data_IF_604274369309
#
_entry.id   IF_604274369309
#
_cell.length_a   1.000
_cell.length_b   1.000
_cell.length_c   1.000
_cell.angle_alpha   90.00
_cell.angle_beta   90.00
_cell.angle_gamma   90.00
#
_symmetry.space_group_name_H-M   'P 1'
#
loop_
_entity.id
_entity.type
_entity.pdbx_description
1 polymer ?
#
# COMPACT_ATOMS: atom_id res chain seq x y z
N UNK A 1 11.39 -10.76 17.35
CA UNK A 1 10.39 -10.02 16.58
C UNK A 1 10.20 -8.28 16.48
N UNK A 2 10.30 -7.87 15.87
CA UNK A 2 10.23 -6.29 16.13
C UNK A 2 8.38 -6.28 17.34
N UNK A 3 8.77 -5.14 17.79
CA UNK A 3 7.40 -4.37 17.96
C UNK A 3 7.05 -3.07 17.28
N UNK A 4 5.67 -3.26 17.40
CA UNK A 4 4.41 -2.44 16.06
C UNK A 4 5.29 -0.89 16.26
N UNK A 5 5.75 -0.41 17.46
CA UNK A 5 6.53 0.80 17.51
C UNK A 5 7.98 0.98 17.18
N UNK A 6 8.81 -0.62 16.76
CA UNK A 6 9.68 -0.18 16.24
C UNK A 6 9.57 -0.53 14.36
N UNK A 7 8.36 -1.15 14.30
CA UNK A 7 8.32 -1.06 12.94
C UNK A 7 7.67 0.26 12.14
N UNK A 8 6.87 0.93 13.35
CA UNK A 8 6.26 2.37 12.94
C UNK A 8 7.73 3.36 12.62
N UNK A 9 8.87 3.29 13.68
CA UNK A 9 9.97 3.89 13.60
C UNK A 9 10.48 3.95 12.20
N UNK A 10 10.94 2.61 12.03
CA UNK A 10 11.28 1.91 10.77
C UNK A 10 10.53 2.63 8.97
N UNK A 11 9.34 2.66 9.15
CA UNK A 11 8.48 3.26 8.24
C UNK A 11 8.58 4.74 8.38
N UNK A 12 8.62 5.84 9.42
CA UNK A 12 8.78 6.65 9.52
C UNK A 12 10.15 7.56 8.99
N UNK A 13 11.43 6.46 9.13
CA UNK A 13 12.95 6.89 9.24
C UNK A 13 13.06 6.65 7.14
N UNK A 14 12.36 5.53 7.05
CA UNK A 14 12.13 5.27 5.39
C UNK A 14 11.97 6.24 4.50
N UNK A 15 10.51 6.66 5.26
CA UNK A 15 9.69 8.45 4.76
C UNK A 15 10.84 9.43 4.53
N UNK A 16 11.40 9.59 5.61
CA UNK A 16 12.16 10.62 5.40
C UNK A 16 13.57 10.94 4.77
N UNK A 17 13.85 9.69 4.41
CA UNK A 17 14.96 9.25 3.49
C UNK A 17 14.68 9.47 1.91
N UNK A 18 12.90 8.84 1.57
CA UNK A 18 12.69 8.94 0.40
C UNK A 18 12.12 10.01 0.03
N UNK A 19 11.85 11.14 1.25
CA UNK A 19 11.59 12.33 0.96
C UNK A 19 12.80 13.72 0.92
N UNK A 20 14.13 13.21 1.11
CA UNK A 20 15.47 13.54 1.18
C UNK A 20 15.72 13.44 -0.51
N UNK A 21 15.66 12.12 -0.52
CA UNK A 21 16.38 11.32 -2.30
C UNK A 21 15.36 12.14 -3.18
N UNK A 22 14.01 12.38 -3.12
CA UNK A 22 13.43 12.63 -3.66
C UNK A 22 13.71 14.85 -4.25
N UNK A 23 13.71 15.14 -3.49
CA UNK A 23 14.23 16.44 -3.39
C UNK A 23 15.54 16.84 -3.80
N UNK A 24 16.30 15.56 -3.46
CA UNK A 24 18.19 15.77 -4.30
C UNK A 24 17.88 16.06 -5.60
N UNK A 25 19.11 16.79 -5.97
CA UNK A 25 18.72 17.25 -7.42
C UNK A 25 18.92 15.70 -8.55
N UNK A 26 17.81 15.45 -9.14
CA UNK A 26 17.96 14.46 -9.98
C UNK A 26 18.99 13.97 -10.63
N UNK A 27 19.99 13.19 -10.65
CA UNK A 27 21.36 12.86 -11.72
C UNK A 27 20.46 12.32 -12.99
N UNK A 28 19.48 12.09 -13.59
CA UNK A 28 18.38 11.84 -14.44
C UNK A 28 17.15 12.21 -14.60
N UNK A 29 16.63 12.23 -15.47
CA UNK A 29 15.07 12.21 -15.20
C UNK A 29 13.92 10.39 -15.02
N UNK A 30 14.90 9.52 -15.18
CA UNK A 30 14.76 8.20 -14.64
C UNK A 30 14.59 7.69 -13.07
N UNK A 31 16.09 8.92 -12.87
CA UNK A 31 16.30 9.01 -11.29
C UNK A 31 15.28 9.99 -10.70
N UNK A 32 14.62 10.66 -11.21
CA UNK A 32 13.48 11.23 -10.55
C UNK A 32 12.09 10.22 -10.27
N UNK A 33 11.68 9.96 -12.03
CA UNK A 33 10.81 8.60 -11.65
C UNK A 33 10.71 7.94 -10.71
N UNK A 34 12.03 7.15 -10.57
CA UNK A 34 12.26 6.12 -9.50
C UNK A 34 12.13 7.35 -8.23
N UNK A 35 12.50 7.98 -7.44
CA UNK A 35 12.70 8.54 -6.37
C UNK A 35 11.26 8.89 -6.20
N UNK A 36 9.99 9.39 -7.45
CA UNK A 36 8.81 9.81 -6.76
C UNK A 36 8.14 8.30 -6.53
N UNK A 37 8.39 7.34 -7.37
CA UNK A 37 7.52 6.06 -6.94
C UNK A 37 8.17 5.65 -5.71
N UNK A 38 9.31 5.69 -4.97
CA UNK A 38 9.44 5.60 -3.72
C UNK A 38 8.96 6.24 -3.14
N UNK A 39 8.80 7.53 -3.09
CA UNK A 39 7.91 8.76 -1.91
C UNK A 39 6.71 8.00 -2.16
N UNK A 40 6.20 7.51 -3.05
CA UNK A 40 4.84 7.53 -2.97
C UNK A 40 4.52 6.24 -2.16
N UNK A 41 5.37 5.03 -2.45
CA UNK A 41 5.07 3.77 -1.52
C UNK A 41 5.33 4.17 -0.31
N UNK A 42 6.40 4.71 -0.10
CA UNK A 42 7.00 4.94 1.52
C UNK A 42 5.63 5.91 2.32
N UNK A 43 5.31 6.85 1.81
CA UNK A 43 4.18 7.50 2.14
C UNK A 43 2.91 6.70 2.78
N UNK A 44 2.03 5.36 1.88
CA UNK A 44 1.75 4.71 1.75
C UNK A 44 2.04 4.10 3.42
N UNK A 45 3.16 3.51 3.32
CA UNK A 45 3.42 2.48 4.16
C UNK A 45 3.46 3.09 5.43
N UNK A 46 4.02 4.46 5.56
CA UNK A 46 4.00 5.39 6.87
C UNK A 46 2.39 4.98 7.45
N UNK A 47 1.71 5.40 6.37
CA UNK A 47 0.22 5.86 6.89
C UNK A 47 -0.75 4.78 7.28
N UNK A 48 -0.27 3.76 6.67
CA UNK A 48 -0.93 2.16 7.15
C UNK A 48 -0.25 1.78 8.43
N UNK A 49 1.44 1.88 8.55
CA UNK A 49 1.84 1.46 9.91
C UNK A 49 1.68 2.12 11.02
N UNK A 50 1.06 3.93 11.13
CA UNK A 50 0.85 4.65 11.60
C UNK A 50 -0.64 4.26 11.86
N UNK A 51 -1.64 3.90 11.48
CA UNK A 51 -2.93 3.42 11.66
C UNK A 51 -3.13 2.14 12.29
N UNK A 52 -2.32 1.34 12.03
CA UNK A 52 -2.30 -0.21 12.37
C UNK A 52 -1.57 -0.07 13.78
N UNK A 53 -0.52 0.39 14.32
CA UNK A 53 -0.02 0.92 15.55
C UNK A 53 -1.02 1.82 16.73
N UNK A 54 -1.55 2.41 16.12
CA UNK A 54 -2.95 3.35 17.01
C UNK A 54 -3.70 2.58 17.30
N UNK A 55 -4.38 1.65 15.90
CA UNK A 55 -5.23 0.54 16.30
C UNK A 55 -4.95 -0.21 17.81
N UNK A 56 -3.49 -0.65 17.32
CA UNK A 56 -3.31 -1.64 18.47
C UNK A 56 -3.03 -1.23 19.94
N UNK A 57 -2.47 0.08 19.97
CA UNK A 57 -2.10 0.85 21.25
C UNK A 57 -3.62 1.41 21.88
N UNK A 58 -4.71 1.58 21.42
CA UNK A 58 -5.77 2.26 21.59
C UNK A 58 -6.61 1.59 21.68
N UNK A 59 -6.22 0.16 21.09
CA UNK A 59 -7.69 -0.68 21.46
C UNK A 59 -9.07 -0.83 21.62
N UNK A 60 -9.00 0.10 20.76
CA UNK A 60 -10.93 0.66 20.78
C UNK A 60 -11.85 -0.77 20.46
N UNK A 61 -12.80 -0.21 20.89
CA UNK A 61 -13.93 -1.60 20.64
C UNK A 61 -15.21 -0.71 20.67
N UNK A 62 -16.07 -1.74 20.14
CA UNK A 62 -17.70 -1.30 19.46
C UNK A 62 -17.33 -0.84 18.26
N UNK A 63 -18.28 0.92 18.51
CA UNK A 63 -18.15 1.42 16.84
C UNK A 63 -16.85 2.36 16.99
N UNK A 64 -16.27 2.41 17.76
CA UNK A 64 -15.46 3.44 17.38
C UNK A 64 -14.03 2.08 16.98
N UNK A 65 -13.96 1.28 17.04
CA UNK A 65 -13.26 0.46 15.97
C UNK A 65 -13.09 0.08 14.78
N UNK A 66 -14.71 0.61 14.09
CA UNK A 66 -15.33 0.45 13.12
C UNK A 66 -14.92 1.40 12.32
N UNK A 67 -15.14 2.64 12.96
CA UNK A 67 -14.65 4.08 12.71
C UNK A 67 -13.04 3.97 13.09
N UNK A 68 -12.10 3.38 13.37
CA UNK A 68 -10.87 3.54 13.56
C UNK A 68 -9.89 2.45 12.34
N UNK A 69 -11.04 1.58 11.85
CA UNK A 69 -10.92 0.35 10.99
C UNK A 69 -11.12 1.04 9.62
N UNK A 70 -11.71 1.96 9.15
CA UNK A 70 -12.38 2.68 8.41
C UNK A 70 -11.12 3.87 7.58
N UNK A 71 -10.41 3.96 8.25
CA UNK A 71 -8.59 4.60 7.66
C UNK A 71 -7.84 3.77 6.80
N UNK A 72 -7.96 2.68 7.46
CA UNK A 72 -6.95 1.81 6.44
C UNK A 72 -7.72 0.83 5.38
N UNK A 73 -8.86 1.11 5.49
CA UNK A 73 -9.36 0.41 4.12
C UNK A 73 -9.38 1.41 3.40
N UNK A 74 -9.75 2.74 3.65
CA UNK A 74 -9.48 4.08 2.21
C UNK A 74 -8.44 3.57 1.83
N UNK A 75 -7.54 4.02 2.70
CA UNK A 75 -5.96 3.76 1.89
C UNK A 75 -5.69 2.68 1.09
N UNK A 76 -5.72 1.17 1.82
CA UNK A 76 -5.34 0.35 1.13
C UNK A 76 -6.48 -0.29 -0.09
N UNK A 77 -7.59 0.71 -0.20
CA UNK A 77 -8.33 1.26 -1.48
C UNK A 77 -7.91 2.06 -2.65
N UNK A 78 -7.31 3.06 -1.85
CA UNK A 78 -6.74 4.11 -3.18
C UNK A 78 -5.34 3.55 -3.45
N UNK A 79 -4.53 2.60 -3.01
CA UNK A 79 -3.20 2.73 -3.15
C UNK A 79 -3.89 1.19 -3.74
N UNK A 80 -4.99 0.23 -3.69
CA UNK A 80 -4.44 -1.21 -5.02
C UNK A 80 -4.76 -0.33 -5.78
N UNK A 81 -5.89 0.91 -6.02
CA UNK A 81 -6.42 1.64 -7.37
C UNK A 81 -5.01 2.48 -7.67
N UNK A 82 -4.45 2.75 -7.37
CA UNK A 82 -3.21 3.38 -7.91
C UNK A 82 -1.88 2.51 -8.72
N UNK A 83 -1.60 1.22 -8.14
CA UNK A 83 -1.25 0.15 -7.78
C UNK A 83 -1.59 -0.55 -9.15
N UNK A 84 -2.93 -0.75 -9.49
CA UNK A 84 -3.57 -1.36 -10.24
C UNK A 84 -3.39 -0.94 -11.60
N UNK A 85 -3.54 0.29 -11.79
CA UNK A 85 -4.10 1.34 -12.89
C UNK A 85 -2.89 2.23 -13.20
N UNK A 86 -1.73 2.80 -12.29
CA UNK A 86 -0.57 3.34 -12.69
C UNK A 86 0.64 2.77 -12.05
N UNK A 87 1.08 2.58 -10.76
CA UNK A 87 2.17 2.14 -10.50
C UNK A 87 2.94 0.80 -11.34
N UNK A 88 2.30 -0.35 -11.30
CA UNK A 88 2.71 -1.03 -11.82
C UNK A 88 3.71 -1.07 -13.42
N UNK A 89 2.41 -0.19 -13.97
CA UNK A 89 3.02 0.31 -15.75
C UNK A 89 4.09 0.91 -15.31
N UNK A 90 3.93 1.80 -14.58
CA UNK A 90 5.34 2.96 -14.67
C UNK A 90 6.78 2.20 -14.13
N UNK A 91 6.46 1.36 -13.06
CA UNK A 91 7.80 0.71 -12.57
C UNK A 91 8.13 -0.47 -13.68
N UNK A 92 7.20 -1.19 -14.30
CA UNK A 92 7.76 -1.88 -15.91
C UNK A 92 8.26 -1.07 -16.39
N UNK A 93 7.30 -0.06 -17.14
CA UNK A 93 8.63 1.15 -18.33
C UNK A 93 9.70 1.48 -17.42
N UNK A 94 9.73 1.97 -16.73
CA UNK A 94 11.04 2.35 -15.55
C UNK A 94 12.04 1.45 -15.78
N UNK A 95 11.78 -0.09 -15.66
CA UNK A 95 12.67 -1.12 -15.60
C UNK A 95 13.01 -1.44 -17.30
N UNK A 96 12.49 -1.13 -18.35
CA UNK A 96 12.56 -1.17 -19.53
C UNK A 96 12.90 -0.09 -20.25
N UNK A 97 13.20 1.17 -19.73
CA UNK A 97 13.79 2.35 -20.05
C UNK A 97 14.78 2.58 -19.51
N UNK A 98 15.42 1.34 -18.44
CA UNK A 98 16.95 1.01 -18.02
C UNK A 98 17.33 0.04 -18.51
N UNK A 99 16.77 -0.94 -19.55
CA UNK A 99 17.23 -2.13 -19.61
C UNK A 99 17.13 -3.19 -19.30
N UNK A 100 16.23 -2.95 -17.92
CA UNK A 100 16.08 -3.93 -16.93
C UNK A 100 15.28 -4.78 -16.99
N UNK A 101 15.36 -6.31 -17.45
CA UNK A 101 14.33 -7.16 -18.14
C UNK A 101 13.35 -7.64 -16.83
N UNK A 102 12.11 -7.45 -16.88
CA UNK A 102 11.35 -7.91 -15.32
C UNK A 102 10.81 -9.27 -15.84
N UNK A 103 10.95 -9.91 -14.74
CA UNK A 103 10.29 -11.49 -15.09
C UNK A 103 8.86 -10.99 -14.95
N UNK A 104 8.25 -11.09 -16.17
CA UNK A 104 6.52 -10.84 -16.35
C UNK A 104 5.61 -12.31 -15.35
N UNK A 105 6.24 -13.09 -15.33
CA UNK A 105 5.47 -14.68 -14.76
C UNK A 105 5.46 -14.74 -13.14
N UNK A 106 7.09 -14.18 -12.44
CA UNK A 106 6.96 -14.39 -11.08
C UNK A 106 5.92 -13.12 -10.93
N UNK A 107 6.24 -11.89 -11.52
CA UNK A 107 4.65 -11.01 -11.17
C UNK A 107 3.65 -11.26 -11.04
N UNK A 108 3.17 -11.75 -12.70
CA UNK A 108 1.57 -12.58 -12.35
C UNK A 108 1.67 -13.57 -11.33
N UNK A 109 2.58 -14.65 -11.05
CA UNK A 109 2.23 -15.63 -9.86
C UNK A 109 2.02 -14.32 -8.07
N UNK A 110 2.59 -13.85 -7.91
CA UNK A 110 2.56 -13.00 -7.08
C UNK A 110 1.25 -12.03 -7.06
N UNK A 111 0.42 -11.64 -8.51
CA UNK A 111 -0.56 -11.28 -8.47
C UNK A 111 -2.06 -12.25 -7.47
N UNK A 112 -1.24 -13.56 -8.54
CA UNK A 112 -2.37 -14.56 -8.23
C UNK A 112 -2.97 -15.17 -6.95
N UNK A 113 -1.38 -15.20 -6.44
CA UNK A 113 -1.16 -15.90 -4.86
C UNK A 113 -2.39 -15.04 -4.17
N UNK A 114 -2.05 -13.53 -4.32
CA UNK A 114 -2.62 -12.71 -3.30
C UNK A 114 -3.97 -11.79 -3.71
N UNK A 115 -4.47 -12.46 -4.50
CA UNK A 115 -6.07 -12.38 -5.19
C UNK A 115 -7.29 -12.24 -4.75
N UNK A 116 -7.29 -13.39 -3.62
CA UNK A 116 -8.33 -13.27 -2.88
C UNK A 116 -8.31 -12.23 -1.87
N UNK A 117 -7.46 -10.97 -1.29
CA UNK A 117 -7.19 -10.45 -0.54
C UNK A 117 -7.51 -9.07 -1.45
N UNK A 118 -6.85 -8.51 -2.67
CA UNK A 118 -7.08 -7.82 -3.39
C UNK A 118 -8.78 -7.61 -3.92
N UNK A 119 -9.00 -8.77 -4.10
CA UNK A 119 -10.43 -8.78 -4.10
C UNK A 119 -11.45 -8.23 -3.23
N UNK A 120 -11.26 -8.82 -1.97
CA UNK A 120 -11.21 -8.40 -0.81
C UNK A 120 -11.61 -6.67 -0.91
N UNK A 121 -10.34 -6.12 -0.72
CA UNK A 121 -10.27 -4.68 -1.22
C UNK A 121 -11.11 -3.94 -1.91
N UNK A 122 -11.16 -4.27 -3.10
CA UNK A 122 -12.10 -4.03 -4.14
C UNK A 122 -13.40 -3.58 -3.56
N UNK A 123 -14.11 -4.88 -2.81
CA UNK A 123 -15.41 -5.12 -2.59
C UNK A 123 -15.74 -3.92 -1.46
N UNK A 124 -14.92 -3.30 -0.84
CA UNK A 124 -14.96 -1.88 0.05
C UNK A 124 -15.49 -0.95 -1.25
N UNK A 125 -15.73 -0.53 -2.24
CA UNK A 125 -15.76 0.61 -3.09
C UNK A 125 -17.00 1.46 -2.75
N UNK A 126 -18.11 0.62 -1.83
CA UNK A 126 -19.52 1.30 -1.41
C UNK A 126 -18.63 1.88 -0.09
N UNK A 127 -18.11 0.87 0.49
CA UNK A 127 -17.96 1.48 1.90
C UNK A 127 -16.63 2.86 2.01
N UNK A 128 -16.00 2.79 0.96
CA UNK A 128 -14.68 3.95 0.49
C UNK A 128 -15.57 5.27 0.05
N UNK A 129 -17.12 5.19 -0.74
CA UNK A 129 -17.68 6.23 -1.00
C UNK A 129 -18.58 6.68 -0.46
N UNK A 130 -19.17 6.07 0.48
CA UNK A 130 -20.11 6.26 1.50
C UNK A 130 -19.50 6.60 2.80
N UNK A 131 -18.44 5.99 3.53
CA UNK A 131 -18.32 6.16 4.71
C UNK A 131 -16.83 6.62 5.29
N UNK A 132 -15.97 6.35 3.93
CA UNK A 132 -14.35 6.15 4.54
C UNK A 132 -13.99 7.37 3.95
N UNK A 133 -14.05 7.90 2.27
CA UNK A 133 -13.40 9.04 1.50
C UNK A 133 -14.18 10.31 1.85
N UNK A 134 -15.79 10.37 2.34
CA UNK A 134 -16.10 11.15 2.37
C UNK A 134 -17.46 11.31 3.12
N UNK A 135 -18.14 12.04 4.03
CA UNK A 135 -18.77 12.13 4.44
C UNK A 135 -20.55 12.57 3.70
N UNK A 136 -21.36 11.01 3.67
CA UNK A 136 -22.47 10.74 2.78
C UNK A 136 -23.64 11.82 3.58
N UNK A 137 -24.65 12.45 2.93
CA UNK A 137 -25.79 13.36 3.88
C UNK A 137 -26.70 12.13 4.48
N UNK A 138 -26.26 10.77 3.95
CA UNK A 138 -27.54 10.09 4.43
C UNK A 138 -26.53 9.01 5.41
N UNK A 139 -26.70 9.57 6.86
CA UNK A 139 -25.73 8.74 7.93
C UNK A 139 -26.49 7.71 8.34
N UNK A 140 -27.64 7.09 8.33
CA UNK A 140 -27.80 5.63 8.50
C UNK A 140 -27.13 4.90 7.63
N UNK A 141 -27.18 5.45 6.26
CA UNK A 141 -26.25 4.25 5.22
C UNK A 141 -24.95 4.34 5.81
N UNK A 142 -24.32 5.53 6.13
CA UNK A 142 -22.92 5.49 6.59
C UNK A 142 -22.47 4.62 7.98
N UNK A 143 -23.46 4.89 8.51
CA UNK A 143 -23.52 4.23 10.16
C UNK A 143 -23.31 2.03 9.69
N UNK A 144 -24.66 1.87 8.83
CA UNK A 144 -25.01 0.88 8.66
C UNK A 144 -23.68 0.18 7.39
N UNK A 145 -23.00 0.68 6.99
CA UNK A 145 -21.36 0.64 6.38
C UNK A 145 -20.17 0.30 7.26
N UNK A 146 -20.20 1.07 8.15
CA UNK A 146 -19.32 1.32 9.29
C UNK A 146 -19.50 -0.44 10.08
N UNK A 147 -20.62 -0.65 10.79
CA UNK A 147 -21.29 -1.61 11.15
C UNK A 147 -20.70 -3.13 10.12
N UNK A 148 -20.45 -3.17 9.31
CA UNK A 148 -20.22 -4.15 8.71
C UNK A 148 -18.74 -4.62 8.37
N UNK A 149 -17.98 -3.72 9.01
CA UNK A 149 -16.42 -4.25 8.85
C UNK A 149 -16.07 -4.64 10.03
N UNK A 150 -15.28 -5.57 9.30
CA UNK A 150 -14.40 -6.98 10.39
C UNK A 150 -13.59 -6.63 10.78
N UNK A 151 -13.05 -7.00 11.72
CA UNK A 151 -11.12 -6.40 12.22
C UNK A 151 -10.74 -7.59 11.54
N UNK A 152 -10.69 -8.70 11.52
CA UNK A 152 -10.04 -10.01 11.04
C UNK A 152 -9.67 -9.61 9.53
N UNK A 153 -11.28 -9.55 8.50
CA UNK A 153 -11.13 -9.31 7.35
C UNK A 153 -10.54 -8.09 7.06
N UNK A 154 -10.15 -7.00 7.53
CA UNK A 154 -8.93 -5.96 7.63
C UNK A 154 -8.27 -6.46 7.93
N UNK A 155 -7.51 -6.71 8.90
CA UNK A 155 -6.50 -7.38 9.11
C UNK A 155 -5.83 -8.21 8.17
N UNK A 156 -6.80 -9.14 7.41
CA UNK A 156 -6.16 -10.25 6.42
C UNK A 156 -6.09 -9.08 4.86
N UNK A 157 -6.77 -8.64 4.50
CA UNK A 157 -6.61 -8.33 3.70
C UNK A 157 -4.94 -6.88 3.68
N UNK A 158 -5.07 -6.08 4.69
CA UNK A 158 -3.90 -5.81 5.56
C UNK A 158 -1.84 -7.00 4.86
N UNK A 159 -2.32 -7.54 5.46
CA UNK A 159 -1.44 -8.64 5.32
C UNK A 159 -1.07 -9.14 3.84
N UNK A 160 -2.31 -9.33 3.23
CA UNK A 160 -1.86 -9.88 2.30
C UNK A 160 -1.64 -9.06 1.28
N UNK A 161 -2.29 -7.74 1.24
CA UNK A 161 -1.58 -6.06 0.35
C UNK A 161 0.10 -5.43 0.73
N UNK A 162 0.58 -6.23 1.67
CA UNK A 162 1.51 -5.52 2.05
C UNK A 162 2.51 -6.73 1.66
N UNK A 163 1.93 -8.09 1.50
CA UNK A 163 2.73 -9.32 1.41
C UNK A 163 3.14 -9.15 -0.23
N UNK A 164 1.48 -8.67 -1.37
CA UNK A 164 1.52 -8.55 -2.59
C UNK A 164 2.90 -7.51 -3.25
N UNK A 165 2.51 -6.17 -2.17
CA UNK A 165 3.60 -4.98 -2.65
C UNK A 165 5.33 -5.70 -2.48
N UNK A 166 5.70 -6.37 -1.32
CA UNK A 166 6.53 -7.01 -0.55
C UNK A 166 7.22 -7.86 -2.53
N UNK A 167 6.06 -8.66 -2.38
CA UNK A 167 6.21 -9.79 -3.41
C UNK A 167 6.88 -8.98 -5.00
N UNK A 168 6.06 -7.86 -5.18
CA UNK A 168 6.31 -6.95 -6.78
C UNK A 168 7.49 -6.27 -6.37
N UNK A 169 7.92 -6.06 -5.15
CA UNK A 169 9.30 -4.96 -4.78
C UNK A 169 10.48 -6.28 -5.11
N UNK A 170 10.49 -7.20 -4.71
CA UNK A 170 11.11 -8.55 -4.92
C UNK A 170 11.55 -9.11 -6.25
N UNK A 171 10.41 -8.91 -7.03
CA UNK A 171 10.91 -9.34 -8.66
C UNK A 171 11.47 -8.36 -9.37
N UNK A 172 10.72 -7.04 -8.88
CA UNK A 172 12.06 -5.59 -9.45
C UNK A 172 13.36 -5.50 -9.15
N UNK A 173 13.37 -6.09 -7.81
CA UNK A 173 14.91 -5.98 -7.08
C UNK A 173 15.86 -7.04 -7.88
N UNK A 174 15.44 -8.14 -7.70
CA UNK A 174 16.17 -9.45 -8.02
C UNK A 174 16.03 -8.90 -10.14
N UNK A 175 15.43 -8.65 -10.56
CA UNK A 175 15.71 -8.33 -11.99
C UNK A 175 16.39 -7.14 -12.27
N UNK A 176 17.23 -5.91 -11.30
CA UNK A 176 17.41 -5.13 -11.14
C UNK A 176 18.86 -5.35 -11.12
N UNK A 177 19.11 -7.20 -9.69
CA UNK A 177 20.39 -6.99 -9.42
C UNK A 177 21.21 -8.21 -10.97
N UNK A 178 20.03 -8.79 -11.85
CA UNK A 178 20.23 -9.81 -12.97
C UNK A 178 21.37 -9.29 -13.62
N UNK A 179 20.65 -7.57 -14.00
CA UNK A 179 21.29 -6.88 -14.74
C UNK A 179 22.62 -6.11 -14.59
N UNK A 180 22.81 -6.37 -13.42
CA UNK A 180 24.30 -5.97 -12.59
C UNK A 180 25.25 -6.62 -12.60
N UNK A 181 25.09 -7.79 -12.80
CA UNK A 181 25.86 -9.02 -13.08
C UNK A 181 26.22 -10.09 -14.08
N UNK A 182 25.62 -9.49 -15.24
CA UNK A 182 25.35 -9.73 -16.35
C UNK A 182 26.50 -8.47 -17.24
#
# INVERSE_FOLDING_TARGET
MKSPHELLKQSEDRLNVALAEYEAPPSSTLAHEFYELRLQSAIFNYDVSYDLVSLWKNDPSGFAEKVALKSIIHRLYEYDLLVRNHLVNRMLKLATDRDVSVDHEALKAARDRWMPQLKRIRSWSQLRNKAAGHYDNDVRLQVQHLRGIDRNEVTEAVQGFLSYNISLLLVLRDSGRGAAAA
#
